data_IF_349013994819
#
_entry.id   IF_349013994819
#
_cell.length_a   1.000
_cell.length_b   1.000
_cell.length_c   1.000
_cell.angle_alpha   90.00
_cell.angle_beta   90.00
_cell.angle_gamma   90.00
#
_symmetry.space_group_name_H-M   'P 1'
#
loop_
_entity.id
_entity.type
_entity.pdbx_description
1 polymer ?
#
# COMPACT_ATOMS: atom_id res chain seq x y z
N UNK A 1 -3.63 -20.60 -13.88
CA UNK A 1 -2.26 -20.41 -14.81
C UNK A 1 -1.61 -21.09 -13.78
N UNK A 2 0.08 -20.95 -14.39
CA UNK A 2 1.14 -21.79 -13.12
C UNK A 2 1.99 -20.37 -13.10
N UNK A 3 2.68 -19.99 -11.93
CA UNK A 3 3.30 -19.17 -11.17
C UNK A 3 4.39 -19.47 -12.21
N UNK A 4 5.00 -18.01 -13.06
CA UNK A 4 6.40 -18.17 -13.27
C UNK A 4 8.17 -18.62 -12.18
N UNK A 5 7.55 -18.28 -11.19
CA UNK A 5 8.42 -18.62 -9.87
C UNK A 5 8.40 -19.74 -8.96
N UNK A 6 8.53 -20.67 -8.31
CA UNK A 6 8.53 -21.48 -7.41
C UNK A 6 7.89 -20.27 -5.57
N UNK A 7 8.72 -18.98 -5.81
CA UNK A 7 8.59 -18.21 -4.47
C UNK A 7 7.52 -17.55 -4.47
N UNK A 8 6.51 -17.30 -5.78
CA UNK A 8 5.52 -16.35 -6.24
C UNK A 8 4.06 -17.02 -5.20
N UNK A 9 3.11 -16.40 -4.72
CA UNK A 9 2.02 -16.09 -3.75
C UNK A 9 1.37 -16.76 -5.08
N UNK A 10 0.14 -17.08 -5.20
CA UNK A 10 -0.83 -17.45 -6.16
C UNK A 10 -0.58 -18.63 -7.20
N UNK A 11 -1.06 -18.54 -8.44
CA UNK A 11 -1.47 -17.73 -8.90
C UNK A 11 -3.22 -17.45 -8.47
N UNK A 12 -3.18 -15.81 -8.89
CA UNK A 12 -4.61 -15.40 -8.20
C UNK A 12 -5.39 -15.20 -9.50
N UNK A 13 -6.55 -15.89 -9.26
CA UNK A 13 -7.66 -15.87 -10.26
C UNK A 13 -9.13 -14.57 -9.28
N UNK A 14 -9.56 -14.13 -10.53
CA UNK A 14 -10.52 -13.62 -10.24
C UNK A 14 -11.55 -13.85 -9.56
N UNK A 15 -11.91 -13.21 -8.61
CA UNK A 15 -13.67 -13.96 -8.35
C UNK A 15 -14.89 -13.44 -9.03
N UNK A 16 -15.12 -13.54 -9.78
CA UNK A 16 -16.14 -13.02 -10.87
C UNK A 16 -17.95 -12.95 -10.41
N UNK A 17 -17.93 -13.82 -9.44
CA UNK A 17 -19.09 -13.99 -9.03
C UNK A 17 -19.46 -12.66 -7.60
N UNK A 18 -18.09 -12.67 -7.54
CA UNK A 18 -18.37 -11.20 -6.24
C UNK A 18 -17.89 -10.04 -6.58
N UNK A 19 -17.09 -10.03 -8.15
CA UNK A 19 -16.35 -8.72 -8.77
C UNK A 19 -17.79 -7.90 -9.26
N UNK A 20 -17.37 -6.47 -8.92
CA UNK A 20 -16.71 -5.83 -8.08
C UNK A 20 -17.17 -5.89 -6.68
N UNK A 21 -16.17 -6.12 -5.42
CA UNK A 21 -16.89 -6.64 -4.07
C UNK A 21 -17.44 -5.34 -3.27
N UNK A 22 -17.06 -3.86 -3.84
CA UNK A 22 -17.36 -2.65 -3.29
C UNK A 22 -17.95 -1.48 -4.49
N UNK A 23 -18.68 -0.84 -3.60
CA UNK A 23 -19.05 0.23 -5.00
C UNK A 23 -19.18 1.54 -4.71
N UNK A 24 -19.43 2.37 -4.75
CA UNK A 24 -19.68 3.56 -4.28
C UNK A 24 -21.28 3.61 -4.23
N UNK A 25 -21.16 4.33 -2.68
CA UNK A 25 -22.94 4.65 -2.43
C UNK A 25 -23.53 6.04 -2.47
N UNK A 26 -23.73 6.46 -3.14
CA UNK A 26 -24.61 7.94 -3.44
C UNK A 26 -25.62 7.86 -2.12
N UNK A 27 -26.01 6.96 -1.19
CA UNK A 27 -26.47 6.76 -0.35
C UNK A 27 -26.05 8.22 1.07
N UNK A 28 -24.86 7.23 1.10
CA UNK A 28 -23.83 8.19 2.42
C UNK A 28 -24.02 8.70 2.82
N UNK A 29 -24.26 9.74 4.00
CA UNK A 29 -24.12 10.79 4.61
C UNK A 29 -23.12 10.63 5.64
N UNK A 30 -22.32 11.64 5.80
CA UNK A 30 -21.47 12.00 7.08
C UNK A 30 -21.44 13.62 7.27
N UNK A 31 -21.59 13.97 8.62
CA UNK A 31 -20.96 15.55 9.19
C UNK A 31 -19.79 15.51 9.28
N UNK A 32 -19.29 16.43 7.85
CA UNK A 32 -17.62 16.46 7.91
C UNK A 32 -17.53 17.96 8.90
N UNK A 33 -16.48 17.41 9.96
CA UNK A 33 -15.97 18.16 10.68
C UNK A 33 -15.27 19.64 10.44
N UNK A 34 -14.71 19.52 9.31
CA UNK A 34 -13.53 20.64 8.67
C UNK A 34 -14.65 21.62 7.94
N UNK A 35 -16.00 20.87 7.27
CA UNK A 35 -16.73 21.94 6.06
C UNK A 35 -17.75 22.32 6.89
N UNK A 36 -18.15 21.83 7.95
CA UNK A 36 -19.53 21.34 8.65
C UNK A 36 -21.14 21.65 7.82
N UNK A 37 -20.47 20.20 7.09
CA UNK A 37 -21.70 20.37 6.96
C UNK A 37 -22.15 18.59 6.34
N UNK A 38 -23.11 18.18 6.37
CA UNK A 38 -23.14 16.35 5.47
C UNK A 38 -22.70 16.76 4.08
N UNK A 39 -22.62 15.56 3.90
CA UNK A 39 -21.98 15.46 2.38
C UNK A 39 -21.80 13.94 2.47
N UNK A 40 -21.62 13.18 0.84
CA UNK A 40 -21.97 11.73 0.12
C UNK A 40 -20.40 11.47 0.34
N UNK A 41 -19.95 11.08 1.53
CA UNK A 41 -18.28 10.82 1.85
C UNK A 41 -18.00 10.04 1.05
N UNK A 42 -18.72 8.86 0.25
CA UNK A 42 -18.22 7.82 -0.08
C UNK A 42 -19.12 7.52 -1.89
N UNK A 43 -19.91 8.53 -2.09
CA UNK A 43 -20.68 8.61 -2.84
C UNK A 43 -20.33 9.27 -4.62
N UNK A 44 -18.64 9.23 -4.34
CA UNK A 44 -18.44 9.59 -6.01
C UNK A 44 -17.59 8.00 -6.45
N UNK A 45 -16.38 7.50 -5.76
CA UNK A 45 -15.57 6.36 -5.67
C UNK A 45 -15.21 5.60 -4.43
N UNK A 46 -15.13 4.82 -4.63
CA UNK A 46 -14.63 3.88 -3.43
C UNK A 46 -13.38 2.55 -4.09
N UNK A 47 -12.20 2.61 -3.69
CA UNK A 47 -10.93 2.04 -4.04
C UNK A 47 -9.86 1.66 -3.10
N UNK A 48 -8.46 1.34 -3.67
CA UNK A 48 -7.12 1.00 -2.80
C UNK A 48 -7.41 0.64 -1.43
N UNK A 49 -8.23 -0.75 -1.17
CA UNK A 49 -8.52 -1.10 0.20
C UNK A 49 -7.28 -2.14 0.85
N UNK A 50 -6.85 -1.70 1.63
CA UNK A 50 -6.18 -2.66 2.77
C UNK A 50 -7.17 -3.55 3.72
N UNK A 51 -6.64 -4.76 3.75
CA UNK A 51 -6.83 -5.45 4.39
C UNK A 51 -6.66 -6.38 5.80
N UNK A 52 -7.36 -6.68 6.40
CA UNK A 52 -7.47 -7.50 7.73
C UNK A 52 -7.58 -8.32 8.11
N UNK A 53 -7.31 -9.74 8.46
CA UNK A 53 -8.43 -10.44 9.30
C UNK A 53 -8.85 -10.46 10.75
N UNK A 54 -10.39 -10.15 11.81
CA UNK A 54 -9.95 -10.05 12.92
C UNK A 54 -11.36 -10.63 13.40
N UNK A 55 -11.61 -11.47 14.50
CA UNK A 55 -12.63 -12.44 15.09
C UNK A 55 -13.07 -13.24 13.91
N UNK A 56 -12.54 -13.76 13.32
CA UNK A 56 -12.90 -14.78 12.31
C UNK A 56 -13.62 -14.06 11.00
N UNK A 57 -13.81 -12.78 10.25
CA UNK A 57 -13.75 -12.16 9.67
C UNK A 57 -13.13 -11.08 8.68
N UNK A 58 -13.10 -11.15 7.72
CA UNK A 58 -12.12 -9.94 6.55
C UNK A 58 -12.87 -8.47 7.00
N UNK A 59 -11.36 -7.26 7.07
CA UNK A 59 -12.19 -6.45 7.31
C UNK A 59 -11.44 -5.40 6.22
N UNK A 60 -12.06 -4.70 5.33
CA UNK A 60 -11.48 -3.49 4.35
C UNK A 60 -11.27 -2.32 5.04
N UNK A 61 -10.47 -1.56 4.92
CA UNK A 61 -10.27 0.03 4.94
C UNK A 61 -9.98 0.63 3.65
N UNK A 62 -10.63 1.22 2.96
CA UNK A 62 -10.54 1.60 1.67
C UNK A 62 -11.04 3.36 1.62
N UNK A 63 -10.79 3.50 0.65
CA UNK A 63 -10.39 5.15 0.54
C UNK A 63 -11.52 5.02 -0.34
N UNK A 64 -12.67 6.28 0.16
CA UNK A 64 -13.70 6.82 -0.04
C UNK A 64 -13.50 8.28 -0.65
N UNK A 65 -14.55 8.62 -1.97
CA UNK A 65 -14.49 9.72 -2.37
C UNK A 65 -15.85 10.63 -2.23
N UNK A 66 -15.82 11.83 -2.17
CA UNK A 66 -16.83 12.99 -2.72
C UNK A 66 -16.77 13.67 -3.73
N UNK A 67 -17.80 14.19 -3.91
CA UNK A 67 -18.09 14.86 -5.27
C UNK A 67 -17.81 16.39 -4.83
N UNK A 68 -17.38 16.91 -3.86
CA UNK A 68 -17.07 17.77 -3.52
C UNK A 68 -16.11 18.98 -3.18
N UNK A 69 -14.83 17.95 -2.72
CA UNK A 69 -13.34 18.10 -2.52
C UNK A 69 -13.06 18.69 -3.17
N UNK A 70 -12.14 19.58 -3.61
CA UNK A 70 -11.04 20.53 -4.80
C UNK A 70 -10.16 19.76 -5.68
N UNK A 71 -9.86 18.53 -4.98
CA UNK A 71 -8.58 17.50 -5.82
C UNK A 71 -9.51 16.30 -6.76
N UNK A 72 -10.31 16.20 -7.00
CA UNK A 72 -10.87 15.26 -7.23
C UNK A 72 -11.88 14.51 -6.60
N UNK A 73 -12.76 15.28 -5.14
CA UNK A 73 -12.41 14.70 -4.13
C UNK A 73 -11.97 14.77 -2.79
N UNK A 74 -12.66 14.83 -1.55
CA UNK A 74 -11.73 14.76 -0.56
C UNK A 74 -11.72 13.34 0.11
N UNK A 75 -10.35 12.94 -0.19
CA UNK A 75 -10.15 11.39 0.61
C UNK A 75 -10.60 10.55 1.97
N UNK A 76 -11.31 9.92 2.55
CA UNK A 76 -11.51 9.79 3.86
C UNK A 76 -11.09 8.07 3.45
N UNK A 77 -11.30 7.33 4.85
CA UNK A 77 -11.07 5.86 4.58
C UNK A 77 -12.37 5.15 5.34
N UNK A 78 -12.90 4.82 4.97
CA UNK A 78 -13.78 3.68 5.00
C UNK A 78 -13.79 2.18 5.59
N UNK A 79 -14.63 1.60 6.32
CA UNK A 79 -14.46 0.35 7.25
C UNK A 79 -15.45 -0.62 6.55
N UNK A 80 -15.56 -1.59 5.87
CA UNK A 80 -16.13 -2.90 5.48
C UNK A 80 -15.94 -4.14 6.00
N UNK A 81 -16.83 -4.56 6.21
CA UNK A 81 -16.89 -6.08 7.14
C UNK A 81 -17.26 -6.94 6.30
N UNK A 82 -16.56 -8.58 6.53
CA UNK A 82 -16.92 -9.59 5.77
C UNK A 82 -17.03 -10.61 6.59
N UNK A 83 -17.97 -11.61 6.44
CA UNK A 83 -17.98 -13.04 7.34
C UNK A 83 -17.59 -14.31 5.70
N UNK A 84 -17.25 -14.12 4.63
CA UNK A 84 -16.83 -15.11 3.70
C UNK A 84 -15.46 -14.48 2.82
N UNK A 85 -15.35 -13.25 2.85
CA UNK A 85 -13.68 -12.40 2.03
C UNK A 85 -14.15 -12.02 0.97
N UNK A 86 -15.71 -11.92 0.65
CA UNK A 86 -16.24 -11.84 -0.86
C UNK A 86 -17.67 -10.68 -1.18
N UNK A 87 -18.14 -10.54 0.35
CA UNK A 87 -19.69 -9.85 0.65
C UNK A 87 -19.12 -9.01 1.67
N UNK A 88 -19.56 -7.79 1.56
CA UNK A 88 -19.06 -6.97 2.38
C UNK A 88 -19.98 -5.97 2.49
N UNK A 89 -20.25 -5.48 3.80
CA UNK A 89 -21.24 -3.95 4.83
C UNK A 89 -20.36 -3.06 5.08
N UNK A 90 -20.39 -1.89 4.55
CA UNK A 90 -19.75 -0.72 4.96
C UNK A 90 -20.39 -0.22 6.07
N UNK A 91 -19.30 0.63 6.83
CA UNK A 91 -19.76 0.87 7.84
C UNK A 91 -20.90 2.60 7.53
N UNK A 92 -21.41 3.24 8.07
CA UNK A 92 -22.27 4.23 7.50
C UNK A 92 -21.19 5.63 7.56
N UNK A 93 -20.57 5.82 8.63
CA UNK A 93 -19.38 7.01 8.40
C UNK A 93 -17.97 6.29 8.42
N UNK A 94 -17.04 7.32 7.78
CA UNK A 94 -15.93 6.99 7.23
C UNK A 94 -15.03 6.95 8.89
N UNK A 95 -13.94 6.11 8.90
CA UNK A 95 -13.17 6.03 10.11
C UNK A 95 -12.16 6.27 10.63
N UNK A 96 -11.22 6.95 9.06
CA UNK A 96 -10.17 7.68 9.68
C UNK A 96 -10.32 8.84 8.21
N UNK A 97 -10.34 10.39 8.69
CA UNK A 97 -10.65 11.61 7.83
C UNK A 97 -9.97 12.70 8.43
N UNK A 98 -9.55 13.69 7.41
CA UNK A 98 -9.42 15.12 8.00
C UNK A 98 -9.95 15.73 9.07
N UNK A 99 -9.65 16.02 10.18
CA UNK A 99 -10.49 16.84 11.29
C UNK A 99 -9.69 18.22 11.54
N UNK A 100 -10.69 18.71 12.57
CA UNK A 100 -10.07 19.71 13.05
C UNK A 100 -9.15 20.15 14.32
N UNK A 101 -7.78 18.98 14.18
CA UNK A 101 -6.46 19.00 14.84
C UNK A 101 -5.38 19.05 14.36
N UNK A 102 -4.40 18.86 14.62
CA UNK A 102 -2.82 19.03 14.58
C UNK A 102 -2.54 18.57 12.95
N UNK A 103 -3.47 17.52 12.92
CA UNK A 103 -3.07 16.78 11.69
C UNK A 103 -3.59 17.59 10.06
N UNK A 104 -4.65 18.27 10.31
CA UNK A 104 -5.55 18.88 9.33
C UNK A 104 -4.47 19.47 8.27
N UNK A 105 -3.29 20.33 9.10
CA UNK A 105 -2.10 20.84 7.52
C UNK A 105 -1.45 19.69 6.85
N UNK A 106 -1.68 18.29 7.08
CA UNK A 106 -1.22 17.60 6.18
C UNK A 106 -1.94 17.00 5.45
N UNK A 107 -3.36 16.71 6.05
CA UNK A 107 -4.41 16.37 5.11
C UNK A 107 -5.65 17.16 4.32
N UNK A 108 -5.87 18.40 4.80
CA UNK A 108 -6.76 19.26 4.30
C UNK A 108 -5.78 20.09 2.98
N UNK A 109 -6.48 20.44 1.76
CA UNK A 109 -7.98 19.37 1.90
C UNK A 109 -7.63 18.18 0.27
N UNK A 110 -6.85 17.75 0.60
CA UNK A 110 -7.02 16.09 -0.13
C UNK A 110 -7.48 14.96 0.40
N UNK A 111 -6.95 15.14 1.48
CA UNK A 111 -7.71 13.62 2.72
C UNK A 111 -6.82 12.80 3.02
N UNK A 112 -7.27 11.34 3.13
CA UNK A 112 -6.72 10.38 3.92
C UNK A 112 -6.91 9.41 2.74
N UNK A 113 -5.76 8.91 2.23
CA UNK A 113 -5.51 7.90 1.13
C UNK A 113 -4.65 7.09 1.00
N UNK A 114 -5.29 5.82 0.42
CA UNK A 114 -4.16 4.53 -0.11
C UNK A 114 -3.81 3.97 1.15
N UNK A 115 -4.60 3.40 2.16
CA UNK A 115 -4.40 2.65 3.13
C UNK A 115 -3.69 1.37 3.10
N UNK A 116 -2.86 1.39 3.97
CA UNK A 116 -1.49 -0.02 4.51
C UNK A 116 -1.72 -0.42 5.68
N UNK A 117 -2.36 -1.28 6.12
CA UNK A 117 -2.67 -2.43 7.84
C UNK A 117 -1.26 -3.07 7.65
N UNK A 118 -1.44 -3.19 8.91
CA UNK A 118 -0.73 -4.52 10.02
C UNK A 118 -1.12 -4.38 11.13
N UNK A 119 -1.15 -5.74 11.81
CA UNK A 119 -1.84 -5.43 12.78
C UNK A 119 -0.57 -6.41 13.90
N UNK A 120 -0.70 -6.24 15.66
CA UNK A 120 -0.02 -7.05 16.42
C UNK A 120 -0.18 -7.99 16.88
N UNK A 121 0.92 -9.23 18.06
CA UNK A 121 -0.15 -10.29 18.38
C UNK A 121 -0.82 -9.44 19.83
N UNK A 122 0.05 -8.14 20.39
CA UNK A 122 -1.05 -7.68 21.29
C UNK A 122 -1.93 -6.79 21.28
N UNK A 123 -2.93 -6.86 19.61
CA UNK A 123 -4.14 -6.71 19.74
C UNK A 123 -3.93 -5.06 18.90
N UNK A 124 -2.74 -4.79 18.56
CA UNK A 124 -2.59 -3.27 17.86
C UNK A 124 -2.52 -3.51 16.41
N UNK A 125 -3.38 -2.29 16.02
CA UNK A 125 -3.69 -2.19 14.26
C UNK A 125 -2.56 -0.91 14.00
N UNK A 126 -1.69 -0.80 12.88
CA UNK A 126 -0.91 0.22 12.44
C UNK A 126 -1.67 0.74 11.44
N UNK A 127 -1.92 1.44 10.71
CA UNK A 127 -2.72 2.17 9.51
C UNK A 127 -1.51 3.08 8.60
N UNK A 128 -1.18 2.71 7.59
CA UNK A 128 -0.25 3.70 6.95
C UNK A 128 -1.16 4.10 5.84
N UNK A 129 -1.36 5.26 5.65
CA UNK A 129 -1.98 5.71 4.76
C UNK A 129 -1.20 7.58 4.16
N UNK A 130 -1.77 7.75 2.98
CA UNK A 130 -1.12 9.25 3.05
C UNK A 130 -2.08 9.86 2.96
N UNK A 131 -1.61 10.89 3.52
CA UNK A 131 -2.34 12.34 3.24
C UNK A 131 -1.62 13.73 2.23
N UNK A 132 -2.79 13.97 2.09
CA UNK A 132 -2.39 14.90 0.58
C UNK A 132 -3.21 16.27 1.00
N UNK A 133 -2.47 17.35 1.20
CA UNK A 133 -2.48 18.60 1.49
C UNK A 133 -2.80 19.35 0.39
N UNK A 134 -2.90 18.62 -0.73
CA UNK A 134 -2.96 20.05 -2.17
C UNK A 134 -1.54 20.10 -2.87
N UNK A 135 -0.48 19.73 -1.93
CA UNK A 135 0.82 20.40 -2.20
C UNK A 135 1.90 19.30 -1.96
N UNK A 136 2.04 18.35 -1.25
CA UNK A 136 2.53 17.55 -1.04
C UNK A 136 1.54 16.21 -0.41
N UNK A 137 2.28 14.92 -0.51
CA UNK A 137 1.58 13.88 0.11
C UNK A 137 2.55 13.17 0.76
N UNK A 138 2.33 12.72 2.14
CA UNK A 138 3.19 12.52 2.81
C UNK A 138 2.49 10.95 3.65
N UNK A 139 3.51 9.99 3.97
CA UNK A 139 2.96 8.76 4.15
C UNK A 139 2.85 8.76 5.68
N UNK A 140 1.50 8.50 5.98
CA UNK A 140 1.20 8.96 7.65
C UNK A 140 1.10 7.61 8.30
N UNK A 141 1.22 7.60 9.81
CA UNK A 141 0.74 6.90 10.29
C UNK A 141 -0.53 7.07 11.49
N UNK A 142 -1.17 6.21 11.70
CA UNK A 142 -2.39 6.01 12.86
C UNK A 142 -2.91 4.59 13.33
N UNK A 143 -2.76 4.42 14.41
CA UNK A 143 -2.92 3.26 15.51
C UNK A 143 -4.24 3.31 16.20
N UNK A 144 -5.03 1.95 16.08
CA UNK A 144 -6.15 1.39 16.66
C UNK A 144 -6.12 -0.04 17.10
N UNK A 145 -6.98 -0.33 18.26
CA UNK A 145 -7.54 -1.56 18.96
C UNK A 145 -8.69 -2.37 18.06
N UNK A 146 -9.31 -1.53 17.54
CA UNK A 146 -11.04 -1.81 17.64
C UNK A 146 -11.15 -1.69 15.73
N UNK A 147 -10.52 -1.16 14.80
CA UNK A 147 -10.30 -0.69 13.73
C UNK A 147 -11.37 0.33 13.26
N UNK A 148 -11.89 1.04 14.32
CA UNK A 148 -13.04 2.10 14.22
C UNK A 148 -12.49 3.48 14.61
N UNK A 149 -12.24 3.34 15.94
CA UNK A 149 -11.21 4.51 16.68
C UNK A 149 -9.63 4.92 16.17
N UNK A 150 -9.13 5.89 15.90
CA UNK A 150 -7.86 5.47 15.21
C UNK A 150 -6.83 6.84 16.36
N UNK A 151 -6.00 6.45 16.22
CA UNK A 151 -5.17 7.64 16.91
C UNK A 151 -3.94 7.86 15.96
N UNK A 152 -4.10 9.31 15.52
CA UNK A 152 -2.96 9.76 14.43
C UNK A 152 -1.61 10.15 15.02
N UNK A 153 -0.81 9.60 13.96
CA UNK A 153 0.52 10.17 14.84
C UNK A 153 1.60 11.02 13.77
N UNK A 154 1.02 11.48 12.67
CA UNK A 154 1.19 11.90 11.18
C UNK A 154 2.13 11.28 10.20
N UNK A 155 3.20 12.45 9.76
CA UNK A 155 4.24 11.89 8.73
C UNK A 155 5.13 10.95 9.85
N UNK A 156 5.23 9.95 8.96
CA UNK A 156 5.96 9.01 9.52
C UNK A 156 7.81 9.10 9.75
N UNK A 157 8.23 10.29 8.66
CA UNK A 157 9.65 10.47 8.32
C UNK A 157 9.90 11.90 9.26
N UNK A 158 9.04 12.24 9.72
CA UNK A 158 9.19 13.71 9.95
C UNK A 158 10.19 14.04 11.05
N UNK A 159 10.62 13.28 11.72
CA UNK A 159 11.97 13.19 12.77
C UNK A 159 13.12 12.84 12.28
N UNK A 160 13.07 11.79 11.37
CA UNK A 160 13.94 10.97 10.42
C UNK A 160 15.21 11.58 10.21
N UNK A 161 16.53 11.34 10.69
CA UNK A 161 17.80 12.12 10.29
C UNK A 161 17.50 13.98 10.53
N UNK A 162 17.29 13.89 12.03
CA UNK A 162 16.81 15.35 12.21
C UNK A 162 15.81 16.56 11.46
N UNK A 163 14.68 15.86 10.92
CA UNK A 163 13.71 16.59 10.19
C UNK A 163 14.24 16.34 8.95
N UNK A 164 15.22 15.72 8.16
CA UNK A 164 15.91 15.72 6.33
C UNK A 164 14.72 15.68 5.82
N UNK A 165 13.63 14.34 6.12
CA UNK A 165 13.06 13.71 4.94
C UNK A 165 11.44 14.11 5.79
N UNK A 166 11.34 15.41 6.67
CA UNK A 166 9.74 15.84 6.73
C UNK A 166 8.94 16.12 6.18
N UNK A 167 9.29 16.68 4.43
CA UNK A 167 8.51 17.22 3.81
C UNK A 167 8.55 16.43 2.61
N UNK A 168 9.43 15.00 2.51
CA UNK A 168 9.65 14.21 1.54
C UNK A 168 8.37 13.63 0.87
N UNK A 169 7.95 13.59 -0.35
CA UNK A 169 7.14 12.62 -0.66
C UNK A 169 7.09 11.54 -0.92
N UNK A 170 6.50 11.21 0.27
CA UNK A 170 5.98 9.20 0.36
C UNK A 170 4.80 8.94 0.22
N UNK A 171 4.69 7.78 -0.35
CA UNK A 171 3.30 6.92 -0.37
C UNK A 171 3.55 5.60 -0.50
N UNK A 172 2.63 4.77 0.20
CA UNK A 172 2.84 3.16 -0.09
C UNK A 172 3.76 2.47 1.08
N UNK A 173 3.11 2.10 1.79
CA UNK A 173 4.36 1.83 3.15
C UNK A 173 3.95 0.03 3.06
N UNK A 174 4.81 -0.51 2.54
CA UNK A 174 4.55 -1.97 2.28
C UNK A 174 5.69 -2.77 4.03
N UNK A 175 4.81 -3.29 5.02
CA UNK A 175 5.93 -3.31 6.53
C UNK A 175 6.43 -4.81 5.92
N UNK A 176 7.22 -4.94 6.11
CA UNK A 176 7.77 -6.89 6.40
C UNK A 176 6.81 -8.03 7.36
N UNK A 177 6.13 -8.66 6.81
CA UNK A 177 5.07 -9.20 8.22
C UNK A 177 5.82 -10.90 7.98
N UNK A 178 5.24 -11.48 8.95
CA UNK A 178 5.35 -12.84 8.37
C UNK A 178 3.73 -13.87 9.09
N UNK A 179 3.29 -14.37 8.15
CA UNK A 179 2.09 -15.63 8.31
C UNK A 179 2.49 -16.29 9.77
N UNK A 180 1.25 -16.36 10.61
CA UNK A 180 0.90 -17.26 11.22
C UNK A 180 -0.56 -17.42 11.34
N UNK A 181 -1.03 -18.32 11.05
CA UNK A 181 -2.30 -18.80 10.60
C UNK A 181 -3.15 -18.10 9.44
N UNK A 182 -3.68 -16.95 9.69
CA UNK A 182 -4.72 -16.40 8.76
C UNK A 182 -3.92 -14.88 9.26
N UNK A 183 -3.17 -14.84 9.88
CA UNK A 183 -2.57 -13.24 10.36
C UNK A 183 -1.21 -12.94 10.18
N UNK A 184 -1.35 -11.93 9.71
CA UNK A 184 0.36 -11.21 9.09
C UNK A 184 1.14 -10.30 10.07
N UNK A 185 2.00 -10.70 11.23
CA UNK A 185 2.36 -9.74 11.82
C UNK A 185 3.80 -9.52 11.88
N UNK A 186 4.19 -7.89 11.66
CA UNK A 186 5.26 -7.42 11.56
C UNK A 186 6.72 -8.07 12.12
N UNK A 187 7.81 -8.18 11.47
CA UNK A 187 8.42 -8.97 12.13
C UNK A 187 9.78 -8.02 12.02
N UNK A 188 11.08 -8.34 13.16
CA UNK A 188 12.06 -7.75 13.10
C UNK A 188 13.06 -8.41 12.52
N UNK A 189 14.07 -8.09 11.44
CA UNK A 189 14.95 -8.38 10.77
C UNK A 189 15.96 -7.89 10.99
N UNK A 190 17.03 -8.35 11.62
CA UNK A 190 18.53 -7.98 12.44
C UNK A 190 17.85 -6.62 13.77
N UNK A 191 17.34 -6.77 14.40
CA UNK A 191 16.54 -6.44 15.73
C UNK A 191 15.99 -5.23 14.88
N UNK A 192 15.31 -4.57 14.14
CA UNK A 192 14.71 -3.69 13.21
C UNK A 192 13.39 -3.95 12.23
N UNK A 193 12.33 -3.44 12.36
CA UNK A 193 11.16 -3.31 11.68
C UNK A 193 11.37 -2.95 10.22
N UNK A 194 11.50 -3.02 8.87
CA UNK A 194 11.30 -3.31 7.39
C UNK A 194 10.03 -2.51 7.15
N UNK A 195 9.99 -1.69 6.67
CA UNK A 195 9.40 -1.34 4.98
C UNK A 195 9.67 -1.04 3.78
N UNK A 196 8.81 -1.27 2.80
CA UNK A 196 9.23 -0.74 1.28
C UNK A 196 8.10 0.37 1.35
N UNK A 197 8.50 1.36 0.12
CA UNK A 197 7.40 2.56 0.57
C UNK A 197 7.95 3.48 -0.68
N UNK A 198 7.37 4.15 -1.32
CA UNK A 198 7.21 5.05 -2.66
C UNK A 198 6.69 4.73 -3.17
N UNK A 199 6.43 6.00 -4.34
CA UNK A 199 5.62 5.93 -5.84
C UNK A 199 6.81 6.37 -6.75
N UNK A 200 6.11 5.75 -8.46
CA UNK A 200 7.42 5.37 -9.12
C UNK A 200 8.55 4.88 -9.14
N UNK A 201 9.16 4.47 -7.70
CA UNK A 201 10.16 4.02 -7.71
C UNK A 201 9.97 3.58 -5.70
N UNK A 202 10.28 2.23 -5.66
CA UNK A 202 10.53 1.70 -4.25
C UNK A 202 11.68 2.07 -3.38
N UNK A 203 11.86 2.28 -2.51
CA UNK A 203 12.62 2.68 -0.96
C UNK A 203 12.21 1.73 -0.03
N UNK A 204 13.65 1.84 0.69
CA UNK A 204 13.28 1.24 1.97
C UNK A 204 13.28 2.21 3.40
N UNK A 205 12.81 1.73 4.33
CA UNK A 205 12.89 2.46 5.76
C UNK A 205 12.77 1.20 7.03
N UNK A 206 13.33 1.35 7.98
CA UNK A 206 13.23 0.83 9.36
C UNK A 206 12.69 1.56 10.34
N UNK A 207 12.29 1.14 11.38
CA UNK A 207 11.75 1.42 12.37
C UNK A 207 11.84 0.75 14.11
N UNK A 208 11.66 0.80 14.95
CA UNK A 208 11.70 0.22 16.27
C UNK A 208 10.10 -0.03 17.12
N UNK A 209 9.42 0.98 16.61
CA UNK A 209 8.39 1.23 17.09
C UNK A 209 6.57 1.14 15.90
N UNK A 210 7.03 0.79 14.75
CA UNK A 210 6.25 0.72 14.05
C UNK A 210 5.52 2.07 13.41
N UNK A 211 5.70 3.41 14.15
CA UNK A 211 5.42 4.72 14.28
C UNK A 211 6.61 5.24 13.51
N UNK A 212 7.54 5.52 14.14
CA UNK A 212 8.69 6.44 13.78
C UNK A 212 9.63 5.41 12.61
N UNK A 213 10.18 6.18 11.77
CA UNK A 213 10.38 5.42 10.29
C UNK A 213 11.55 6.22 10.16
N UNK A 214 12.73 5.66 9.58
CA UNK A 214 13.90 6.39 9.38
C UNK A 214 13.81 5.60 7.31
N UNK A 215 14.26 6.18 6.29
CA UNK A 215 14.40 6.31 4.71
C UNK A 215 16.06 5.22 5.38
N UNK A 216 16.23 4.19 4.42
CA UNK A 216 17.82 3.82 4.20
C UNK A 216 18.43 4.61 3.18
N UNK A 217 19.31 5.63 3.70
CA UNK A 217 20.27 6.00 3.12
C UNK A 217 21.73 5.09 2.56
N UNK A 218 22.01 5.31 1.29
CA UNK A 218 23.46 4.39 0.85
C UNK A 218 24.18 5.36 0.50
N UNK A 219 25.95 5.42 0.65
CA UNK A 219 26.84 6.07 -0.03
C UNK A 219 26.69 6.56 -1.10
N UNK A 220 27.01 8.11 -1.23
CA UNK A 220 27.13 8.20 -2.54
C UNK A 220 28.19 8.31 -3.75
N UNK A 221 29.18 7.70 -3.06
CA UNK A 221 30.10 7.87 -4.35
C UNK A 221 30.48 6.22 -5.03
N UNK A 222 29.10 6.54 -5.46
CA UNK A 222 28.98 5.16 -6.64
C UNK A 222 29.15 3.77 -6.62
N UNK A 223 28.27 3.57 -5.29
CA UNK A 223 27.23 2.11 -5.39
C UNK A 223 26.64 1.84 -6.35
N UNK A 224 26.66 0.69 -7.42
CA UNK A 224 25.48 0.15 -8.12
C UNK A 224 24.15 -0.08 -7.22
N UNK A 225 23.18 0.27 -7.23
CA UNK A 225 22.23 -0.07 -6.37
C UNK A 225 21.45 -1.25 -6.16
N UNK A 226 22.42 -2.51 -7.24
CA UNK A 226 22.54 -3.84 -7.37
C UNK A 226 23.16 -4.46 -6.67
N UNK A 227 24.04 -3.72 -5.59
CA UNK A 227 25.39 -3.90 -4.58
C UNK A 227 24.56 -3.33 -3.49
N UNK A 228 23.93 -3.93 -2.62
CA UNK A 228 23.57 -3.73 -1.33
C UNK A 228 24.82 -3.42 -0.29
N UNK A 229 25.02 -2.21 -0.32
CA UNK A 229 25.95 -1.84 1.27
C UNK A 229 25.19 -2.34 2.41
N UNK A 230 25.70 -3.25 3.57
CA UNK A 230 24.93 -3.60 4.93
C UNK A 230 25.93 -2.21 5.62
N UNK A 231 24.98 -1.65 6.54
CA UNK A 231 25.44 -0.68 7.65
C UNK A 231 26.87 -0.71 8.25
N UNK A 232 27.57 -2.15 7.60
CA UNK A 232 28.34 -2.89 8.26
C UNK A 232 29.57 -3.00 7.16
N UNK A 233 29.45 -2.20 6.02
CA UNK A 233 30.70 -2.14 5.28
C UNK A 233 31.87 -1.76 5.77
N UNK A 234 32.84 -2.74 6.14
CA UNK A 234 34.14 -2.26 6.61
C UNK A 234 34.78 -1.61 5.78
N UNK A 235 34.48 -0.59 4.66
CA UNK A 235 34.66 0.97 4.01
C UNK A 235 34.51 2.05 4.94
N UNK A 236 33.50 1.66 6.11
CA UNK A 236 33.17 2.72 6.50
C UNK A 236 34.12 3.24 7.90
N UNK A 237 35.31 3.95 7.55
CA UNK A 237 36.22 4.30 8.96
C UNK A 237 36.01 5.48 9.08
N UNK A 238 35.86 5.57 10.42
CA UNK A 238 35.28 6.38 10.72
C UNK A 238 35.78 7.91 10.99
N UNK A 239 36.32 8.35 9.94
CA UNK A 239 36.60 9.93 9.76
C UNK A 239 36.66 10.65 8.01
N UNK A 240 36.05 10.00 7.17
CA UNK A 240 35.45 10.53 5.92
C UNK A 240 33.48 10.83 6.21
N UNK A 241 33.04 12.41 6.06
CA UNK A 241 32.06 12.39 6.10
C UNK A 241 31.45 12.28 4.56
N UNK A 242 31.71 10.68 3.98
CA UNK A 242 31.11 10.72 2.99
C UNK A 242 29.26 10.50 3.06
N UNK A 243 28.85 11.75 2.14
CA UNK A 243 27.45 11.73 1.72
C UNK A 243 26.67 10.64 1.46
N UNK A 244 25.83 10.75 2.23
CA UNK A 244 24.76 9.51 2.34
C UNK A 244 23.33 10.27 1.62
N UNK A 245 23.12 9.11 0.60
CA UNK A 245 21.49 9.91 -0.16
C UNK A 245 20.90 9.03 -0.27
N UNK A 246 19.41 8.75 -0.42
CA UNK A 246 18.36 8.26 -0.82
C UNK A 246 18.42 7.65 -2.26
N UNK A 247 18.82 6.37 -2.20
CA UNK A 247 18.37 5.82 -3.39
C UNK A 247 17.31 4.57 -3.68
N UNK A 248 16.65 4.56 -4.86
CA UNK A 248 15.57 3.38 -4.89
C UNK A 248 16.58 2.03 -4.88
N UNK A 249 15.67 1.19 -4.61
CA UNK A 249 16.39 -0.28 -4.34
C UNK A 249 15.47 -1.07 -5.32
N UNK A 250 14.33 -0.55 -6.36
CA UNK A 250 13.33 -1.25 -6.87
C UNK A 250 13.22 0.32 -8.06
N UNK A 251 13.04 -0.05 -9.14
CA UNK A 251 12.85 0.74 -10.37
C UNK A 251 12.11 0.32 -11.41
N UNK A 252 11.38 1.30 -12.49
CA UNK A 252 10.84 0.85 -13.77
C UNK A 252 11.95 0.23 -14.64
N UNK A 253 11.33 -0.83 -15.03
CA UNK A 253 12.21 -1.84 -16.12
C UNK A 253 11.44 -1.22 -17.72
N UNK A 254 12.65 -0.80 -18.28
CA UNK A 254 12.27 -0.14 -19.81
C UNK A 254 11.55 -1.65 -20.57
N UNK A 255 10.56 -1.75 -21.85
CA UNK A 255 9.90 -2.69 -22.35
C UNK A 255 8.94 -3.58 -21.49
N UNK A 256 8.91 -3.42 -20.49
CA UNK A 256 8.07 -3.86 -19.26
C UNK A 256 6.98 -3.37 -18.48
N UNK A 257 6.30 -4.49 -18.38
CA UNK A 257 4.95 -3.69 -17.65
C UNK A 257 4.82 -2.69 -16.44
N UNK A 258 5.97 -2.38 -16.06
CA UNK A 258 6.18 -1.57 -15.54
C UNK A 258 7.19 -0.35 -15.36
N UNK A 259 7.44 -0.48 -16.67
CA UNK A 259 7.96 0.69 -17.37
C UNK A 259 7.97 2.32 -16.75
N UNK A 260 7.09 2.41 -16.10
CA UNK A 260 7.02 4.05 -16.06
C UNK A 260 6.78 4.26 -14.30
N UNK A 261 6.65 3.48 -13.84
CA UNK A 261 6.43 3.73 -12.29
C UNK A 261 6.00 2.00 -11.71
N UNK A 262 7.10 1.93 -10.28
CA UNK A 262 6.38 0.87 -9.41
C UNK A 262 6.59 1.30 -8.12
N UNK A 263 5.01 0.56 -7.72
CA UNK A 263 4.77 0.86 -5.95
C UNK A 263 4.46 -0.11 -5.57
N UNK A 264 4.65 -0.14 -3.95
CA UNK A 264 4.08 -1.27 -3.23
C UNK A 264 3.06 -1.25 -3.16
N UNK A 265 2.72 -2.68 -2.87
CA UNK A 265 1.20 -2.51 -3.31
C UNK A 265 0.94 -3.03 -1.30
N UNK A 266 0.22 -4.36 -0.78
CA UNK A 266 -0.10 -4.80 0.61
C UNK A 266 1.62 -5.14 1.47
N UNK A 267 1.46 -5.31 2.78
CA UNK A 267 2.41 -5.93 3.43
C UNK A 267 3.24 -6.53 2.53
N UNK A 268 4.44 -6.84 3.21
CA UNK A 268 5.54 -7.68 2.08
C UNK A 268 5.65 -8.93 3.07
N UNK A 269 5.68 -10.35 2.55
CA UNK A 269 5.58 -11.42 3.53
C UNK A 269 7.12 -12.00 3.51
N UNK A 270 7.66 -12.42 4.64
CA UNK A 270 8.84 -13.36 5.11
C UNK A 270 8.59 -14.83 4.92
N UNK A 271 9.03 -15.22 3.89
CA UNK A 271 8.71 -17.01 3.38
C UNK A 271 10.12 -17.52 3.39
N UNK A 272 10.20 -18.77 3.72
CA UNK A 272 11.68 -19.51 3.41
C UNK A 272 12.70 -19.13 2.48
N UNK A 273 11.61 -18.61 1.32
CA UNK A 273 12.43 -18.16 0.01
C UNK A 273 13.16 -16.85 0.27
N UNK A 274 12.45 -16.29 1.00
CA UNK A 274 13.02 -14.59 1.08
C UNK A 274 11.75 -13.67 0.84
N UNK A 275 11.98 -12.12 0.81
CA UNK A 275 11.01 -11.61 1.13
C UNK A 275 10.20 -11.31 -0.33
N UNK A 276 8.77 -11.63 0.03
CA UNK A 276 8.25 -11.78 -1.36
C UNK A 276 7.52 -9.66 -0.71
N UNK A 277 7.50 -8.96 -1.87
CA UNK A 277 6.78 -7.70 -2.10
C UNK A 277 5.96 -7.95 -3.19
N UNK A 278 4.22 -8.06 -3.30
CA UNK A 278 3.75 -7.63 -4.43
C UNK A 278 3.59 -5.88 -4.61
N UNK A 279 3.74 -5.73 -5.65
CA UNK A 279 3.88 -4.27 -5.95
C UNK A 279 3.08 -3.92 -7.40
N UNK A 280 2.76 -2.63 -7.19
CA UNK A 280 1.84 -2.05 -8.75
C UNK A 280 2.84 -1.36 -9.53
N UNK A 281 2.62 -1.72 -10.50
CA UNK A 281 3.41 -1.63 -12.05
C UNK A 281 2.65 -0.49 -12.84
N UNK A 282 2.79 0.24 -13.98
CA UNK A 282 2.68 1.26 -14.48
C UNK A 282 3.34 0.97 -15.59
N UNK A 283 2.62 0.37 -16.74
CA UNK A 283 3.52 0.06 -18.20
C UNK A 283 2.60 0.46 -19.28
N UNK A 284 3.13 -0.24 -20.51
CA UNK A 284 2.50 0.22 -21.77
C UNK A 284 1.12 -0.79 -21.53
N UNK A 285 0.10 -0.19 -22.16
CA UNK A 285 -1.37 -0.61 -22.63
C UNK A 285 -0.95 -1.26 -24.38
N UNK A 286 -0.65 -2.12 -24.80
CA UNK A 286 -0.84 -2.79 -26.05
C UNK A 286 -1.77 -2.41 -26.82
N UNK A 287 -2.70 -3.13 -26.04
CA UNK A 287 -4.13 -3.23 -26.80
C UNK A 287 -5.19 -2.12 -26.66
N UNK A 288 -4.54 -0.92 -25.75
CA UNK A 288 -5.39 -0.08 -25.90
C UNK A 288 -6.57 -0.26 -25.06
N UNK A 289 -6.61 -1.27 -24.24
CA UNK A 289 -7.53 -1.59 -23.84
C UNK A 289 -8.46 0.24 -22.58
N UNK A 290 -9.42 -0.27 -22.90
CA UNK A 290 -10.95 1.18 -22.32
C UNK A 290 -10.16 2.71 -22.86
N UNK A 291 -9.35 2.50 -23.80
CA UNK A 291 -8.80 3.80 -25.34
C UNK A 291 -7.33 4.17 -24.66
N UNK A 292 -6.96 3.76 -23.34
CA UNK A 292 -5.52 4.44 -22.75
C UNK A 292 -4.14 3.34 -23.04
N UNK A 293 -3.51 4.87 -23.39
CA UNK A 293 -2.29 3.72 -23.94
C UNK A 293 -1.02 3.50 -23.12
N UNK A 294 -1.82 3.28 -21.47
CA UNK A 294 -1.05 2.77 -20.13
C UNK A 294 -1.90 2.39 -19.25
N UNK A 295 -1.50 1.68 -18.67
CA UNK A 295 -2.91 0.48 -17.44
C UNK A 295 -1.64 0.60 -16.43
N UNK A 296 -2.28 0.17 -15.05
CA UNK A 296 -1.72 -0.30 -13.93
C UNK A 296 -2.19 -2.01 -13.99
N UNK A 297 -0.82 -2.70 -13.47
CA UNK A 297 -0.98 -4.20 -12.80
C UNK A 297 -0.01 -4.23 -12.26
N UNK A 298 -0.37 -5.54 -11.46
CA UNK A 298 0.27 -6.31 -10.50
C UNK A 298 1.31 -7.43 -10.98
N UNK A 299 2.28 -6.79 -10.14
CA UNK A 299 3.33 -7.88 -9.97
C UNK A 299 3.78 -8.19 -8.35
N UNK A 300 5.09 -9.21 -8.76
CA UNK A 300 5.64 -9.40 -7.35
C UNK A 300 7.56 -9.77 -7.27
N UNK A 301 7.93 -9.10 -6.54
CA UNK A 301 9.35 -9.50 -6.12
C UNK A 301 10.01 -10.59 -5.12
N UNK A 302 11.36 -11.16 -4.87
CA UNK A 302 11.67 -11.56 -4.25
C UNK A 302 12.72 -10.84 -3.62
N UNK A 303 13.14 -10.17 -1.86
CA UNK A 303 14.02 -9.73 -1.64
C UNK A 303 14.88 -10.26 -0.77
N UNK A 304 16.17 -10.22 -0.26
CA UNK A 304 17.11 -11.08 0.45
C UNK A 304 16.81 -10.84 2.08
N UNK A 305 16.18 -11.47 2.88
CA UNK A 305 15.87 -11.03 4.28
C UNK A 305 17.59 -11.13 5.45
N UNK A 306 18.42 -11.95 4.10
CA UNK A 306 19.81 -10.83 5.19
C UNK A 306 20.44 -9.52 4.79
N UNK A 307 19.53 -9.17 3.74
CA UNK A 307 19.94 -8.19 3.02
C UNK A 307 18.47 -7.46 2.22
N UNK A 308 17.58 -6.69 3.21
CA UNK A 308 16.61 -6.44 2.79
C UNK A 308 16.87 -5.22 1.86
N UNK A 309 17.39 -4.75 0.93
CA UNK A 309 17.71 -3.63 0.00
C UNK A 309 18.08 -4.68 -1.35
N UNK A 310 18.46 -6.32 -1.18
CA UNK A 310 18.81 -6.73 -2.37
C UNK A 310 17.50 -7.41 -2.86
N UNK A 311 17.45 -6.95 -4.05
CA UNK A 311 17.04 -7.98 -4.93
C UNK A 311 17.00 -9.09 -5.64
N UNK A 312 16.08 -10.52 -5.58
CA UNK A 312 17.20 -11.70 -5.58
C UNK A 312 16.15 -11.81 -7.64
N UNK A 313 15.02 -11.61 -7.23
CA UNK A 313 13.99 -12.46 -8.58
C UNK A 313 12.94 -11.34 -8.45
N UNK A 314 12.48 -10.86 -10.00
CA UNK A 314 11.43 -10.17 -9.95
C UNK A 314 10.77 -10.43 -11.28
N UNK A 315 9.14 -10.62 -11.38
CA UNK A 315 8.24 -11.64 -12.69
C UNK A 315 8.51 -10.77 -13.53
N UNK A 316 8.44 -11.71 -14.63
CA UNK A 316 8.49 -10.63 -15.89
C UNK A 316 7.50 -10.53 -16.30
N UNK A 317 6.27 -11.08 -16.07
CA UNK A 317 4.91 -11.03 -16.47
C UNK A 317 4.06 -10.53 -15.10
N UNK A 318 2.76 -9.69 -15.44
CA UNK A 318 1.90 -9.39 -14.38
C UNK A 318 1.04 -10.39 -13.54
N UNK A 319 1.11 -10.47 -12.72
CA UNK A 319 -0.26 -11.81 -11.74
C UNK A 319 -1.21 -11.27 -12.04
N UNK A 320 -1.94 -9.98 -11.83
CA UNK A 320 -3.09 -9.47 -12.36
C UNK A 320 -2.95 -8.40 -13.42
N UNK A 321 -3.91 -8.38 -14.26
CA UNK A 321 -3.82 -7.43 -15.44
C UNK A 321 -5.20 -6.89 -15.62
N UNK A 322 -5.84 -5.40 -15.90
CA UNK A 322 -7.01 -5.10 -15.81
C UNK A 322 -7.98 -6.20 -17.39
N UNK A 323 -8.57 -6.27 -17.30
CA UNK A 323 -9.05 -7.43 -18.45
C UNK A 323 -10.87 -7.19 -18.13
N UNK A 324 -11.80 -6.94 -16.75
CA UNK A 324 -12.94 -6.46 -16.63
C UNK A 324 -13.67 -4.93 -16.99
N UNK A 325 -14.74 -5.09 -17.20
CA UNK A 325 -15.32 -3.92 -17.43
C UNK A 325 -15.30 -2.76 -17.02
N UNK A 326 -15.11 -2.61 -15.42
CA UNK A 326 -15.24 -2.47 -13.83
C UNK A 326 -13.59 -1.63 -14.02
N UNK A 327 -12.49 -2.46 -14.43
CA UNK A 327 -11.35 -2.44 -14.47
C UNK A 327 -10.55 -1.39 -15.04
N UNK A 328 -11.45 -1.25 -16.50
CA UNK A 328 -11.15 -0.13 -17.52
C UNK A 328 -11.46 1.24 -17.88
N UNK A 329 -12.73 1.13 -16.96
CA UNK A 329 -13.56 2.33 -16.72
C UNK A 329 -13.70 2.63 -15.32
N UNK A 330 -13.08 4.24 -15.00
CA UNK A 330 -12.99 4.88 -13.73
C UNK A 330 -12.82 6.54 -14.03
N UNK A 331 -12.00 6.96 -13.07
CA UNK A 331 -10.90 7.82 -12.81
C UNK A 331 -9.98 7.99 -13.74
N UNK A 332 -9.42 6.94 -13.70
CA UNK A 332 -7.96 6.70 -14.24
C UNK A 332 -7.91 5.88 -15.51
N UNK A 333 -6.57 5.21 -15.97
CA UNK A 333 -6.74 4.33 -17.24
C UNK A 333 -6.93 3.05 -16.71
N UNK A 334 -7.09 2.41 -17.34
CA UNK A 334 -7.19 1.10 -16.82
C UNK A 334 -6.19 -0.08 -15.37
N UNK A 335 -6.93 0.21 -14.62
CA UNK A 335 -5.95 -0.15 -13.22
C UNK A 335 -6.38 -1.92 -12.76
N UNK A 336 -5.50 -2.16 -12.30
CA UNK A 336 -5.58 -3.38 -11.18
C UNK A 336 -4.61 -2.95 -10.05
N UNK A 337 -5.01 -2.09 -8.84
CA UNK A 337 -4.08 -1.46 -7.77
C UNK A 337 -4.44 -2.87 -7.20
N UNK A 338 -3.28 -3.03 -6.60
CA UNK A 338 -2.90 -4.28 -5.44
C UNK A 338 -2.80 -3.41 -4.00
N UNK A 339 -3.32 -3.76 -3.25
CA UNK A 339 -3.45 -3.08 -1.52
C UNK A 339 -3.76 -4.06 -0.56
N UNK A 340 -4.96 -4.76 -0.60
CA UNK A 340 -4.97 -5.64 0.66
C UNK A 340 -4.80 -6.79 -0.25
N UNK A 341 -4.18 -7.56 1.44
CA UNK A 341 -3.55 -9.02 1.36
C UNK A 341 -4.01 -9.67 2.02
N UNK A 342 -5.44 -10.63 2.47
CA UNK A 342 -4.94 -11.57 3.52
C UNK A 342 -4.86 -13.12 3.59
N UNK A 343 -4.59 -14.02 4.29
CA UNK A 343 -4.97 -15.12 4.27
C UNK A 343 -6.51 -15.72 5.22
N UNK A 344 -7.50 -16.44 4.64
CA UNK A 344 -8.75 -16.26 5.20
C UNK A 344 -9.16 -17.92 4.79
N UNK A 345 -9.21 -18.58 5.43
CA UNK A 345 -10.04 -19.99 5.49
C UNK A 345 -9.27 -20.87 4.30
N UNK A 346 -7.98 -21.18 4.45
CA UNK A 346 -7.24 -21.58 3.78
C UNK A 346 -6.44 -21.02 2.13
N UNK A 347 -7.39 -19.70 2.21
CA UNK A 347 -6.94 -19.03 0.96
C UNK A 347 -6.29 -17.55 1.02
N UNK A 348 -5.39 -17.21 0.26
CA UNK A 348 -4.81 -15.89 0.10
C UNK A 348 -6.31 -15.22 -0.96
N UNK A 349 -6.73 -14.22 -0.64
CA UNK A 349 -7.60 -13.13 -0.83
C UNK A 349 -6.51 -11.75 -1.16
N UNK A 350 -7.00 -11.30 -2.19
CA UNK A 350 -6.07 -10.20 -3.07
C UNK A 350 -7.20 -9.17 -3.24
N UNK A 351 -7.00 -7.74 -2.69
CA UNK A 351 -8.02 -6.95 -2.87
C UNK A 351 -7.70 -5.82 -3.57
N UNK A 352 -8.01 -5.21 -4.46
CA UNK A 352 -7.19 -4.23 -5.26
C UNK A 352 -8.78 -3.30 -5.81
N UNK A 353 -7.70 -1.50 -6.08
CA UNK A 353 -8.20 -0.80 -6.60
C UNK A 353 -9.02 -0.70 -8.43
N UNK A 354 -9.43 -0.54 -9.17
CA UNK A 354 -10.12 -1.07 -10.52
C UNK A 354 -9.98 0.01 -10.71
N UNK A 355 -9.24 1.32 -11.67
CA UNK A 355 -9.91 2.22 -12.29
C UNK A 355 -9.97 3.68 -11.33
N UNK A 356 -9.57 3.82 -10.21
CA UNK A 356 -9.86 4.16 -9.12
C UNK A 356 -11.85 4.59 -8.65
N UNK A 357 -12.07 3.59 -9.31
CA UNK A 357 -13.43 3.60 -8.45
C UNK A 357 -14.47 2.84 -8.13
N UNK A 358 -14.13 1.21 -7.87
CA UNK A 358 -14.57 0.10 -7.50
C UNK A 358 -13.31 -0.43 -6.47
N UNK A 359 -13.48 -1.55 -5.54
CA UNK A 359 -13.21 -2.96 -5.46
C UNK A 359 -13.24 -3.83 -5.73
N UNK A 360 -12.17 -4.58 -6.47
CA UNK A 360 -12.70 -5.72 -6.43
C UNK A 360 -11.32 -6.53 -6.00
N UNK A 361 -11.94 -7.92 -5.99
CA UNK A 361 -11.35 -9.58 -5.61
C UNK A 361 -10.71 -10.58 -6.24
N UNK A 362 -9.41 -10.83 -6.18
CA UNK A 362 -8.87 -12.58 -6.81
C UNK A 362 -8.61 -13.00 -5.67
N UNK A 363 -8.42 -14.20 -5.62
CA UNK A 363 -8.67 -15.35 -4.65
C UNK A 363 -7.31 -16.53 -5.17
N UNK A 364 -6.69 -17.00 -4.38
CA UNK A 364 -5.23 -18.24 -4.52
C UNK A 364 -5.28 -19.09 -3.20
N UNK A 365 -5.54 -20.29 -3.68
CA UNK A 365 -5.55 -21.28 -2.88
C UNK A 365 -3.61 -21.19 -1.72
N UNK A 366 -3.63 -21.20 -0.57
CA UNK A 366 -2.73 -21.89 -0.17
C UNK A 366 -1.88 -22.74 -0.65
N UNK A 367 -0.68 -23.14 -0.56
CA UNK A 367 0.25 -24.06 -1.19
C UNK A 367 0.59 -25.03 -0.21
#
# INVERSE_FOLDING_TARGET
MTNEYPWMLGPFEKVAEANPCLVPNAASRFFCPVQEKELGWEAKDVFNPAAVVKDDRVYLLYRAEDHEGKYAGTSRIGLAVSDDGLHFTTMPEPVLYPEQDEFSVYEWEGGCEDPRIVETKDGRYFLYYTSYNGKVALLCCAESTDLVHWKKHGPIFKDAMNGKYKNLWSKSGAVVCRQEGDHFYPVKLKETYWMYWGESDIYAATSDDLIHWTPVEFLADGADPSHSFSQHDSRCKDNDEVARVLLPIIRPRVGNYDEFLCEPGPQAILTDAGIVLIYNGKGDNPERLGGHDTMYQGGQLLLDPENPTCLIARTTRPVISPSESFELEGQVMPTCFLEGLVSFHGCYYMYYGTADSKVAVASAPHK
#
